data_IF_850900260522
#
_entry.id   IF_850900260522
#
_cell.length_a   1.000
_cell.length_b   1.000
_cell.length_c   1.000
_cell.angle_alpha   90.00
_cell.angle_beta   90.00
_cell.angle_gamma   90.00
#
_symmetry.space_group_name_H-M   'P 1'
#
loop_
_entity.id
_entity.type
_entity.pdbx_description
1 polymer ?
#
# COMPACT_ATOMS: atom_id res chain seq x y z
N UNK A 1 -17.21 -4.85 24.34
CA UNK A 1 -16.15 -3.59 24.99
C UNK A 1 -15.61 -3.23 23.44
N UNK A 2 -15.64 -2.06 22.98
CA UNK A 2 -14.50 -2.09 21.44
C UNK A 2 -13.19 -2.24 21.82
N UNK A 3 -12.47 -2.56 20.95
CA UNK A 3 -10.84 -2.80 20.85
C UNK A 3 -10.27 -1.65 20.02
N UNK A 4 -9.30 -1.08 21.19
CA UNK A 4 -8.24 -0.21 20.39
C UNK A 4 -7.14 -0.82 19.61
N UNK A 5 -6.48 -0.44 18.41
CA UNK A 5 -5.50 -1.48 17.86
C UNK A 5 -4.43 -0.41 17.83
N UNK A 6 -3.04 -0.70 18.38
CA UNK A 6 -1.84 -0.01 17.88
C UNK A 6 -1.32 -0.75 16.44
N UNK A 7 -0.93 0.01 15.61
CA UNK A 7 -0.49 -0.42 14.25
C UNK A 7 0.29 0.93 13.56
N UNK A 8 1.58 -0.53 13.86
CA UNK A 8 2.39 0.48 12.52
C UNK A 8 1.91 -0.27 10.67
N UNK A 9 1.89 1.00 9.69
CA UNK A 9 1.57 1.18 8.93
C UNK A 9 3.01 1.35 7.94
N UNK A 10 3.32 1.41 6.66
CA UNK A 10 3.83 2.21 5.77
C UNK A 10 2.73 2.07 4.15
N UNK A 11 3.25 2.88 3.36
CA UNK A 11 2.63 3.49 2.48
C UNK A 11 3.40 3.99 1.14
N UNK A 12 3.27 3.98 -0.22
CA UNK A 12 4.28 4.24 -0.93
C UNK A 12 3.71 4.26 -2.24
N UNK A 13 4.57 5.34 -3.04
CA UNK A 13 4.68 5.33 -4.36
C UNK A 13 5.59 4.56 -4.93
N UNK A 14 5.10 4.31 -6.36
CA UNK A 14 6.33 3.00 -7.19
C UNK A 14 6.55 3.82 -8.19
N UNK A 15 8.36 4.24 -8.45
CA UNK A 15 8.67 4.84 -9.24
C UNK A 15 9.51 3.64 -10.36
N UNK A 16 10.42 4.19 -11.34
CA UNK A 16 11.47 3.97 -12.09
C UNK A 16 12.25 4.02 -11.78
N UNK A 17 13.23 3.39 -10.37
CA UNK A 17 14.25 3.27 -10.16
C UNK A 17 15.79 3.54 -11.63
N UNK A 18 15.83 4.41 -11.99
CA UNK A 18 17.33 4.26 -12.82
C UNK A 18 18.24 3.28 -12.47
N UNK A 19 18.44 3.13 -11.21
CA UNK A 19 19.69 2.44 -11.16
C UNK A 19 19.18 0.39 -10.43
N UNK A 20 17.84 0.19 -10.21
CA UNK A 20 17.42 -1.40 -10.57
C UNK A 20 16.72 -1.66 -11.76
N UNK A 21 16.44 -2.40 -12.31
CA UNK A 21 15.68 -2.67 -13.83
C UNK A 21 14.17 -2.91 -13.05
N UNK A 22 13.95 -2.35 -12.26
CA UNK A 22 12.28 -2.44 -10.98
C UNK A 22 11.52 -1.49 -10.80
N UNK A 23 10.46 -1.62 -10.43
CA UNK A 23 9.44 -0.79 -10.05
C UNK A 23 9.58 -0.65 -8.43
N UNK A 24 10.43 0.50 -7.90
CA UNK A 24 10.52 0.29 -6.37
C UNK A 24 9.58 1.06 -5.84
N UNK A 25 9.20 0.67 -5.04
CA UNK A 25 8.19 1.76 -3.48
C UNK A 25 9.27 3.26 -2.92
N UNK A 26 8.51 3.96 -3.50
CA UNK A 26 8.90 5.22 -2.59
C UNK A 26 8.32 5.36 -0.99
N UNK A 27 8.40 4.52 -0.07
CA UNK A 27 7.79 4.83 1.06
C UNK A 27 7.76 7.02 1.63
N UNK A 28 6.25 7.30 1.11
CA UNK A 28 6.53 8.57 2.09
C UNK A 28 5.82 8.53 2.90
N UNK A 29 5.03 7.54 3.79
CA UNK A 29 4.53 7.38 5.24
C UNK A 29 4.87 6.36 5.98
N UNK A 30 5.67 6.14 7.07
CA UNK A 30 5.60 5.22 8.02
C UNK A 30 5.47 5.49 9.18
N UNK A 31 4.65 5.29 9.88
CA UNK A 31 4.15 5.89 11.57
C UNK A 31 3.22 4.80 12.09
N UNK A 32 2.60 4.78 13.49
CA UNK A 32 2.39 4.07 14.57
C UNK A 32 0.98 4.61 14.80
N UNK A 33 -0.23 4.51 14.86
CA UNK A 33 -1.48 4.51 14.62
C UNK A 33 -2.25 3.44 15.54
N UNK A 34 -2.75 4.34 16.34
CA UNK A 34 -3.97 4.09 17.08
C UNK A 34 -5.94 3.94 16.51
N UNK A 35 -5.98 3.15 16.11
CA UNK A 35 -6.87 2.81 15.33
C UNK A 35 -8.39 2.25 16.24
N UNK A 36 -9.78 2.50 15.95
CA UNK A 36 -10.36 1.93 16.37
C UNK A 36 -11.53 1.95 15.46
N UNK A 37 -12.18 0.39 14.77
CA UNK A 37 -12.99 0.24 14.26
C UNK A 37 -14.22 -0.06 14.77
N UNK A 38 -14.93 0.18 15.79
CA UNK A 38 -16.02 -0.10 16.60
C UNK A 38 -16.04 -1.32 16.66
N UNK A 39 -15.37 -2.17 16.35
CA UNK A 39 -15.51 -3.99 16.77
C UNK A 39 -14.68 -4.23 17.69
N UNK A 40 -15.10 -5.19 17.87
CA UNK A 40 -14.36 -6.32 18.87
C UNK A 40 -12.81 -7.23 17.96
N UNK A 41 -12.69 -6.84 17.35
CA UNK A 41 -11.23 -7.49 16.05
C UNK A 41 -11.19 -6.43 15.29
N UNK A 42 -10.38 -6.43 14.94
CA UNK A 42 -9.52 -5.81 13.57
C UNK A 42 -9.93 -6.14 12.71
N UNK A 43 -10.41 -5.17 11.64
CA UNK A 43 -11.10 -5.13 10.53
C UNK A 43 -9.55 -4.41 9.50
N UNK A 44 -9.54 -5.65 8.73
CA UNK A 44 -7.51 -5.18 7.48
C UNK A 44 -8.64 -4.16 6.56
N UNK A 45 -9.35 -4.56 5.71
CA UNK A 45 -10.21 -3.50 4.86
C UNK A 45 -10.27 -2.38 5.23
N UNK A 46 -11.12 -2.09 6.81
CA UNK A 46 -11.25 -0.77 6.94
C UNK A 46 -10.16 0.34 7.17
N UNK A 47 -9.11 -0.54 7.89
CA UNK A 47 -8.11 0.02 7.87
C UNK A 47 -7.42 0.38 6.96
N UNK A 48 -7.16 -0.38 5.76
CA UNK A 48 -6.58 -0.16 4.51
C UNK A 48 -7.98 1.59 3.66
N UNK A 49 -8.70 0.91 3.65
CA UNK A 49 -9.61 2.00 3.61
C UNK A 49 -9.21 3.24 3.57
N UNK A 50 -9.14 3.70 5.19
CA UNK A 50 -8.96 4.56 6.05
C UNK A 50 -7.96 5.06 5.51
N UNK A 51 -6.92 4.76 5.32
CA UNK A 51 -5.40 5.11 5.40
C UNK A 51 -4.27 5.00 4.00
N UNK A 52 -5.07 4.29 2.94
CA UNK A 52 -4.83 4.66 1.57
C UNK A 52 -5.18 5.34 0.76
N UNK A 53 -3.90 5.73 -0.11
CA UNK A 53 -4.61 6.19 -1.22
C UNK A 53 -4.74 5.43 -2.90
N UNK A 54 -5.77 5.95 -3.45
CA UNK A 54 -5.71 5.50 -4.67
C UNK A 54 -4.48 5.55 -5.48
N UNK A 55 -3.61 5.96 -5.50
CA UNK A 55 -2.21 6.36 -6.33
C UNK A 55 -1.23 5.22 -5.61
N UNK A 56 -1.53 4.66 -4.22
CA UNK A 56 -0.68 3.52 -3.44
C UNK A 56 -0.04 2.09 -3.85
N UNK A 57 1.40 2.42 -4.63
CA UNK A 57 1.58 1.34 -4.71
C UNK A 57 2.18 -0.25 -4.04
N UNK A 58 1.99 0.43 -2.71
CA UNK A 58 2.53 -0.04 -1.94
C UNK A 58 1.83 0.20 -0.70
N UNK A 59 1.47 -0.86 0.17
CA UNK A 59 0.59 -0.95 1.47
C UNK A 59 0.84 -2.14 2.27
N UNK A 60 1.83 -1.60 3.67
CA UNK A 60 1.91 -2.40 4.24
C UNK A 60 1.58 -2.51 6.23
N UNK A 61 1.02 -3.63 6.58
CA UNK A 61 0.28 -3.35 8.25
C UNK A 61 1.02 -4.05 8.65
N UNK A 62 2.01 -4.07 9.80
CA UNK A 62 2.47 -4.57 10.64
C UNK A 62 1.69 -4.23 12.32
N UNK A 63 1.94 -5.42 12.85
CA UNK A 63 1.10 -5.33 14.27
C UNK A 63 2.06 -4.82 15.46
N UNK A 64 2.10 -4.13 16.38
CA UNK A 64 3.05 -3.85 17.41
C UNK A 64 2.67 -4.77 18.57
N UNK A 65 1.21 -5.58 18.45
CA UNK A 65 1.26 -6.65 19.56
C UNK A 65 1.29 -7.99 19.15
N UNK A 66 1.85 -9.05 19.87
CA UNK A 66 2.06 -10.29 19.15
C UNK A 66 1.03 -10.67 19.86
N UNK A 67 -0.71 -11.08 18.52
CA UNK A 67 -1.49 -11.69 19.12
C UNK A 67 -1.73 -12.72 18.02
N UNK A 68 -2.60 -13.68 18.59
CA UNK A 68 -3.28 -14.63 17.44
C UNK A 68 -4.28 -14.21 16.90
N UNK A 69 -4.69 -14.13 15.46
CA UNK A 69 -5.54 -13.91 14.76
C UNK A 69 -6.70 -14.99 14.47
N UNK A 70 -8.17 -14.58 14.86
CA UNK A 70 -8.96 -15.21 15.48
C UNK A 70 -9.20 -15.88 13.51
N UNK A 71 -10.11 -16.81 13.22
CA UNK A 71 -10.59 -17.08 11.74
C UNK A 71 -10.85 -16.05 10.86
N UNK A 72 -12.22 -15.30 11.75
CA UNK A 72 -12.55 -14.01 11.12
C UNK A 72 -11.84 -12.92 10.68
N UNK A 73 -10.40 -12.93 11.08
CA UNK A 73 -9.67 -11.98 11.15
C UNK A 73 -8.79 -12.21 9.98
N UNK A 74 -8.57 -13.68 9.68
CA UNK A 74 -7.86 -14.19 8.71
C UNK A 74 -8.41 -14.17 7.68
N UNK A 75 -9.65 -14.60 7.88
CA UNK A 75 -10.48 -13.94 6.12
C UNK A 75 -10.63 -13.20 5.84
N UNK A 76 -10.70 -11.97 6.40
CA UNK A 76 -10.92 -10.60 6.18
C UNK A 76 -9.52 -10.33 6.22
N UNK A 77 -7.92 -10.29 6.66
CA UNK A 77 -6.99 -10.09 5.71
C UNK A 77 -6.73 -10.68 4.82
N UNK A 78 -7.35 -11.66 4.50
CA UNK A 78 -6.90 -12.22 3.42
C UNK A 78 -7.60 -11.69 2.02
N UNK A 79 -9.05 -11.34 2.21
CA UNK A 79 -9.62 -10.36 1.77
C UNK A 79 -9.03 -9.42 1.11
N UNK A 80 -8.49 -8.42 2.19
CA UNK A 80 -7.40 -7.14 2.32
C UNK A 80 -6.36 -7.21 1.37
N UNK A 81 -5.48 -8.50 1.50
CA UNK A 81 -4.85 -8.71 0.76
C UNK A 81 -4.82 -9.12 -0.76
N UNK A 82 -5.63 -9.49 -1.18
CA UNK A 82 -6.00 -9.43 -2.75
C UNK A 82 -6.72 -7.87 -3.48
N UNK A 83 -7.62 -7.03 -2.23
CA UNK A 83 -7.97 -5.63 -2.81
C UNK A 83 -6.51 -5.26 -2.53
N UNK A 84 -5.69 -5.38 -1.72
CA UNK A 84 -4.26 -3.98 -1.66
C UNK A 84 -3.72 -4.54 -3.39
N UNK A 85 -3.48 -5.80 -3.53
CA UNK A 85 -2.42 -6.19 -4.29
C UNK A 85 -2.99 -6.04 -6.06
N UNK A 86 -4.45 -5.90 -5.84
CA UNK A 86 -5.52 -5.68 -6.92
C UNK A 86 -5.03 -3.36 -7.12
N UNK A 87 -5.15 -3.19 -6.30
CA UNK A 87 -5.13 -1.70 -6.39
C UNK A 87 -3.78 -1.21 -6.47
N UNK A 88 -2.71 -2.13 -5.89
CA UNK A 88 -1.71 -1.34 -5.95
C UNK A 88 -0.90 -1.29 -7.67
N UNK A 89 -1.54 -3.02 -7.92
CA UNK A 89 -1.24 -3.37 -9.44
C UNK A 89 -1.70 -2.56 -10.24
N UNK A 90 -2.98 -1.93 -10.59
CA UNK A 90 -3.56 -0.84 -11.15
C UNK A 90 -3.00 0.89 -10.86
N UNK A 91 -2.88 0.59 -9.83
CA UNK A 91 -1.63 2.27 -9.44
C UNK A 91 -0.87 2.30 -10.64
N UNK A 92 -0.14 1.20 -10.41
CA UNK A 92 1.16 0.79 -10.82
C UNK A 92 1.19 1.09 -12.68
N UNK A 93 0.15 0.52 -13.43
CA UNK A 93 -0.50 0.59 -14.29
C UNK A 93 -0.74 1.80 -14.79
N UNK A 94 -1.54 2.61 -14.32
CA UNK A 94 -1.88 3.98 -14.49
C UNK A 94 -0.95 4.88 -14.15
N UNK A 95 0.23 4.66 -13.25
CA UNK A 95 1.19 5.60 -13.31
C UNK A 95 2.40 5.65 -14.51
N UNK A 96 2.70 3.86 -14.98
CA UNK A 96 3.65 3.79 -16.45
C UNK A 96 2.79 4.15 -17.20
N UNK A 97 1.33 4.61 -17.44
CA UNK A 97 0.36 4.54 -18.68
C UNK A 97 0.90 6.24 -18.87
N UNK A 98 0.81 6.92 -17.50
CA UNK A 98 0.78 8.31 -17.34
C UNK A 98 2.02 9.32 -17.73
N UNK A 99 3.25 8.04 -17.19
CA UNK A 99 4.73 8.60 -17.01
C UNK A 99 5.39 7.98 -18.98
N UNK A 100 4.68 7.08 -19.63
CA UNK A 100 4.72 6.70 -20.88
C UNK A 100 4.80 7.30 -21.98
N UNK A 101 4.27 9.27 -21.65
CA UNK A 101 4.50 9.81 -22.75
C UNK A 101 5.22 11.27 -22.14
N UNK A 102 6.33 11.02 -22.95
CA UNK A 102 6.98 11.96 -23.16
C UNK A 102 8.11 11.84 -23.81
N UNK A 103 8.51 11.08 -25.02
CA UNK A 103 9.60 11.14 -26.02
C UNK A 103 10.55 12.45 -26.70
N UNK A 104 9.97 13.29 -25.43
CA UNK A 104 10.99 14.55 -25.61
C UNK A 104 12.10 14.71 -25.36
N UNK A 105 12.80 13.56 -24.56
CA UNK A 105 14.14 13.62 -23.92
C UNK A 105 14.92 12.71 -24.53
N UNK A 106 14.68 11.90 -25.99
CA UNK A 106 15.65 11.64 -26.39
C UNK A 106 16.76 12.42 -26.93
N UNK A 107 18.05 12.64 -26.76
CA UNK A 107 19.09 13.67 -26.92
C UNK A 107 19.21 13.55 -28.72
N UNK A 108 19.13 14.54 -29.28
CA UNK A 108 19.22 14.80 -30.54
C UNK A 108 20.51 14.88 -30.83
N UNK A 109 21.71 14.38 -30.10
CA UNK A 109 22.83 14.19 -30.81
C UNK A 109 23.01 12.82 -31.47
N UNK A 110 22.73 12.35 -32.46
CA UNK A 110 23.18 11.76 -33.63
C UNK A 110 24.94 12.39 -33.84
N UNK A 111 25.93 11.55 -33.13
CA UNK A 111 27.42 11.56 -33.35
C UNK A 111 27.48 10.95 -34.76
#
# INVERSE_FOLDING_TARGET
MMAKFRIQYSAGFGHSTQNHKGFGPTIYIEEVVEFDNGKDYFDYVDFYKTYSKSDDTYFHISFLEDRGLSEKEILIRNEYRKMRDENCKRAKEEFVKNNEIEPEHLPTHWD
#
